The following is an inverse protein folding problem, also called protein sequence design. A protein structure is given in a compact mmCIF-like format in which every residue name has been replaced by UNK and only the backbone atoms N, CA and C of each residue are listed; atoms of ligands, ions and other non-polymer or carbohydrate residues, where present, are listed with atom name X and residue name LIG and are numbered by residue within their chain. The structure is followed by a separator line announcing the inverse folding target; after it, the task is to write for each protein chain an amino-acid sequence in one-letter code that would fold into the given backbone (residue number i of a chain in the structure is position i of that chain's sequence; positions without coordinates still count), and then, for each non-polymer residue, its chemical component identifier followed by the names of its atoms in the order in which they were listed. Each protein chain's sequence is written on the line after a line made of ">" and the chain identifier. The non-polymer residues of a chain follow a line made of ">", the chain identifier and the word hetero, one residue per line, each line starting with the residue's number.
data_IF_560770370755
#
_entry.id   IF_560770370755
#
_cell.length_a   1.000
_cell.length_b   1.000
_cell.length_c   1.000
_cell.angle_alpha   90.00
_cell.angle_beta   90.00
_cell.angle_gamma   90.00
#
_symmetry.space_group_name_H-M   'P 1'
#
loop_
_entity.id
_entity.type
_entity.pdbx_description
1 polymer ?
#
# COMPACT_ATOMS: atom_id res chain seq x y z
N UNK A 1 -5.78 3.93 11.48
CA UNK A 1 -6.59 2.56 11.04
C UNK A 1 -5.78 1.79 10.39
N UNK A 2 -4.56 1.42 10.71
CA UNK A 2 -3.50 1.06 9.75
C UNK A 2 -3.06 0.01 9.58
N UNK A 3 -4.52 -1.47 9.19
CA UNK A 3 -4.35 -2.29 9.38
C UNK A 3 -4.79 -2.86 7.82
N UNK A 4 -5.85 -1.82 7.21
CA UNK A 4 -6.59 -2.30 6.15
C UNK A 4 -5.38 -2.43 5.13
N UNK A 5 -4.79 -1.55 4.39
CA UNK A 5 -4.03 -1.54 3.60
C UNK A 5 -2.79 -2.84 3.75
N UNK A 6 -2.14 -3.15 4.38
CA UNK A 6 -1.21 -4.16 3.98
C UNK A 6 -2.00 -5.58 3.90
N UNK A 7 -3.47 -5.62 4.91
CA UNK A 7 -4.13 -6.58 4.75
C UNK A 7 -4.93 -6.84 3.57
N UNK A 8 -5.24 -5.66 2.67
CA UNK A 8 -5.96 -5.49 1.60
C UNK A 8 -5.04 -6.22 0.68
N UNK A 9 -3.84 -5.53 0.45
CA UNK A 9 -2.64 -5.94 -0.28
C UNK A 9 -2.54 -7.26 -0.60
N UNK A 10 -2.32 -7.80 0.30
CA UNK A 10 -1.82 -9.27 0.78
C UNK A 10 -2.95 -10.01 0.23
N UNK A 11 -4.48 -10.06 0.69
CA UNK A 11 -5.41 -10.31 -0.18
C UNK A 11 -5.28 -10.37 -2.03
N UNK A 12 -5.19 -9.34 -2.07
CA UNK A 12 -5.04 -9.13 -3.27
C UNK A 12 -3.10 -9.69 -4.04
N UNK A 13 -2.09 -10.21 -3.77
CA UNK A 13 -1.16 -11.33 -3.92
C UNK A 13 -1.59 -12.48 -4.19
N UNK A 14 -2.84 -12.91 -2.94
CA UNK A 14 -2.69 -14.22 -2.78
C UNK A 14 -3.76 -14.53 -3.57
N UNK A 15 -4.86 -13.75 -4.12
CA UNK A 15 -5.51 -14.04 -5.45
C UNK A 15 -4.80 -13.80 -6.66
N UNK A 16 -4.24 -12.89 -6.86
CA UNK A 16 -3.35 -12.99 -8.04
C UNK A 16 -2.71 -14.22 -8.27
N UNK A 17 -2.14 -14.79 -7.33
CA UNK A 17 -0.85 -15.60 -7.50
C UNK A 17 -2.48 -16.91 -8.02
N UNK A 18 -3.30 -17.16 -7.40
CA UNK A 18 -4.09 -17.99 -7.46
C UNK A 18 -4.84 -18.03 -8.71
N UNK A 19 -4.77 -16.91 -9.80
CA UNK A 19 -5.15 -17.02 -11.10
C UNK A 19 -4.44 -16.94 -12.24
N UNK A 20 -3.25 -17.90 -11.79
CA UNK A 20 -1.82 -17.70 -13.25
C UNK A 20 -2.48 -18.74 -14.12
N UNK A 21 -3.74 -19.58 -14.09
CA UNK A 21 -4.03 -20.34 -15.46
C UNK A 21 -5.72 -19.71 -15.64
N UNK A 22 -6.16 -18.98 -15.22
CA UNK A 22 -7.59 -18.67 -15.17
C UNK A 22 -7.32 -17.66 -16.46
N UNK A 23 -8.41 -17.82 -17.86
CA UNK A 23 -9.03 -16.59 -18.87
C UNK A 23 -9.48 -15.49 -18.50
N UNK A 24 -10.19 -15.99 -17.34
CA UNK A 24 -10.90 -14.89 -16.10
C UNK A 24 -10.26 -13.82 -15.51
N UNK A 25 -8.87 -14.20 -15.07
CA UNK A 25 -7.45 -13.47 -14.60
C UNK A 25 -7.36 -11.88 -14.76
N UNK A 26 -8.00 -11.59 -15.87
CA UNK A 26 -7.79 -10.31 -16.22
C UNK A 26 -9.11 -9.24 -15.53
N UNK A 27 -10.16 -9.69 -15.59
CA UNK A 27 -11.55 -9.21 -15.56
C UNK A 27 -11.64 -9.24 -13.97
N UNK A 28 -10.82 -10.07 -13.51
CA UNK A 28 -10.82 -10.50 -11.90
C UNK A 28 -9.97 -8.92 -10.87
N UNK A 29 -8.63 -9.28 -12.20
CA UNK A 29 -7.33 -8.61 -11.59
C UNK A 29 -8.57 -6.54 -11.32
N UNK A 30 -8.68 -6.54 -12.65
CA UNK A 30 -9.14 -5.23 -13.18
C UNK A 30 -10.61 -4.94 -12.11
N UNK A 31 -10.98 -5.75 -11.66
CA UNK A 31 -12.08 -5.56 -10.35
C UNK A 31 -11.50 -5.26 -9.35
N UNK A 32 -10.33 -6.16 -8.99
CA UNK A 32 -9.96 -6.02 -7.70
C UNK A 32 -8.83 -5.22 -7.09
N UNK A 33 -7.92 -4.80 -8.42
CA UNK A 33 -7.34 -3.13 -8.35
C UNK A 33 -7.92 -2.00 -8.23
N UNK A 34 -8.76 -2.12 -8.73
CA UNK A 34 -10.49 -1.66 -8.66
C UNK A 34 -10.70 -1.22 -6.99
N UNK A 35 -11.03 -1.82 -6.29
CA UNK A 35 -11.31 -2.26 -5.35
C UNK A 35 -10.21 -1.90 -4.28
N UNK A 36 -9.10 -2.15 -4.84
CA UNK A 36 -8.12 -1.54 -3.79
C UNK A 36 -8.01 -0.15 -3.95
N UNK A 37 -7.75 0.40 -5.25
CA UNK A 37 -7.28 1.86 -5.22
C UNK A 37 -8.82 2.51 -4.66
N UNK A 38 -10.19 2.24 -4.25
CA UNK A 38 -11.17 3.00 -3.48
C UNK A 38 -10.34 2.48 -2.13
N UNK A 39 -9.97 1.31 -2.07
CA UNK A 39 -10.04 1.25 -0.15
C UNK A 39 -8.65 1.96 0.57
N UNK A 40 -8.15 1.91 -0.44
CA UNK A 40 -6.43 2.66 -0.33
C UNK A 40 -6.75 4.49 0.27
N UNK A 41 -7.51 5.23 -0.73
CA UNK A 41 -7.37 6.03 -0.63
C UNK A 41 -8.66 6.62 0.35
N UNK A 42 -8.39 7.57 1.57
CA UNK A 42 -9.54 7.49 2.42
C UNK A 42 -11.11 8.17 1.95
N UNK A 43 -10.76 9.38 1.56
CA UNK A 43 -12.32 9.96 0.74
C UNK A 43 -12.87 8.89 -0.10
N UNK A 44 -11.84 8.37 -1.21
CA UNK A 44 -13.00 6.96 -2.22
C UNK A 44 -13.16 6.22 -0.97
N UNK A 45 -12.73 5.79 0.20
CA UNK A 45 -13.21 4.36 0.72
C UNK A 45 -14.24 5.42 1.68
N UNK A 46 -14.64 6.83 1.97
CA UNK A 46 -15.30 7.09 2.98
C UNK A 46 -16.92 7.49 1.94
N UNK A 47 -16.50 7.59 1.20
CA UNK A 47 -17.40 8.03 0.05
C UNK A 47 -18.23 6.77 -0.83
N UNK A 48 -17.25 5.66 -0.80
CA UNK A 48 -17.58 4.21 -1.04
C UNK A 48 -18.75 3.88 0.25
N UNK A 49 -17.99 3.76 1.64
CA UNK A 49 -18.91 3.60 2.86
C UNK A 49 -19.99 4.13 2.93
N UNK A 50 -20.27 5.17 2.22
CA UNK A 50 -21.99 6.82 2.43
C UNK A 50 -22.90 5.75 1.29
N UNK A 51 -21.80 5.70 0.13
CA UNK A 51 -22.78 6.09 -1.25
C UNK A 51 -22.54 4.55 -1.62
N UNK A 52 -21.84 3.68 -1.43
CA UNK A 52 -21.65 2.69 -2.16
C UNK A 52 -20.63 2.72 -3.46
N UNK A 53 -20.84 1.99 -4.54
CA UNK A 53 -20.25 2.23 -5.98
C UNK A 53 -20.76 3.49 -6.23
N UNK A 54 -21.96 3.87 -6.28
CA UNK A 54 -22.48 5.11 -7.11
C UNK A 54 -22.03 6.15 -6.24
N UNK A 55 -21.51 6.28 -4.72
CA UNK A 55 -20.67 7.34 -4.69
C UNK A 55 -19.19 7.46 -5.28
N UNK A 56 -18.82 6.58 -5.73
CA UNK A 56 -17.23 6.85 -6.92
C UNK A 56 -18.25 7.60 -8.08
N UNK A 57 -17.46 8.50 -8.73
CA UNK A 57 -17.63 9.67 -9.52
C UNK A 57 -18.01 9.06 -10.73
N UNK A 58 -18.78 9.09 -12.01
CA UNK A 58 -18.46 7.91 -13.26
C UNK A 58 -17.36 8.53 -13.39
N UNK A 59 -16.62 9.53 -13.37
CA UNK A 59 -15.11 10.04 -13.84
C UNK A 59 -14.02 9.25 -13.33
N UNK A 60 -14.51 8.25 -12.35
CA UNK A 60 -13.52 7.13 -11.86
C UNK A 60 -12.97 6.12 -12.95
N UNK A 61 -11.76 6.82 -14.11
CA UNK A 61 -11.39 6.19 -14.84
C UNK A 61 -10.15 4.90 -14.38
N UNK A 62 -10.44 4.25 -12.91
CA UNK A 62 -9.59 3.69 -12.37
C UNK A 62 -9.89 2.07 -13.16
N UNK A 63 -8.73 1.91 -13.56
CA UNK A 63 -9.37 0.93 -14.62
C UNK A 63 -7.97 0.89 -15.94
N UNK A 64 -7.35 1.74 -16.27
CA UNK A 64 -6.50 1.44 -17.22
C UNK A 64 -5.10 1.59 -17.03
N UNK A 65 -4.43 1.20 -15.87
CA UNK A 65 -2.91 1.62 -15.47
C UNK A 65 -2.94 0.99 -14.25
N UNK A 66 -3.01 -0.50 -14.43
CA UNK A 66 -2.76 -1.81 -13.42
C UNK A 66 -1.74 -2.19 -14.35
N UNK A 67 -0.72 -2.52 -13.15
CA UNK A 67 0.86 -3.08 -13.75
C UNK A 67 0.32 -4.58 -13.92
N UNK A 68 1.57 -5.14 -14.53
CA UNK A 68 2.14 -6.56 -14.63
C UNK A 68 1.94 -7.75 -12.83
N UNK A 69 1.38 -8.46 -13.10
CA UNK A 69 1.43 -9.04 -11.84
C UNK A 69 2.67 -9.60 -10.65
N UNK A 70 3.58 -9.55 -11.87
CA UNK A 70 4.89 -9.40 -11.59
C UNK A 70 5.51 -7.89 -10.67
N UNK A 71 4.84 -6.85 -11.26
CA UNK A 71 5.42 -5.72 -10.93
C UNK A 71 4.70 -5.67 -9.25
N UNK A 72 3.33 -6.31 -9.25
CA UNK A 72 2.63 -6.04 -7.75
C UNK A 72 3.32 -7.05 -6.76
N UNK A 73 3.97 -8.07 -7.05
CA UNK A 73 4.40 -9.29 -5.89
C UNK A 73 6.00 -8.46 -6.03
N UNK A 74 7.09 -7.56 -6.78
CA UNK A 74 7.89 -7.37 -6.55
C UNK A 74 8.15 -5.88 -5.99
N UNK A 75 7.66 -5.41 -6.48
CA UNK A 75 7.59 -3.83 -6.41
C UNK A 75 6.38 -3.14 -5.15
N UNK A 76 5.40 -3.66 -4.69
CA UNK A 76 4.10 -3.06 -4.15
C UNK A 76 3.98 -3.83 -2.57
N UNK A 77 4.53 -3.15 -1.77
CA UNK A 77 4.70 -3.51 -0.42
C UNK A 77 5.66 -4.17 0.56
N UNK A 78 6.73 -3.07 0.08
CA UNK A 78 8.48 -3.37 0.09
C UNK A 78 8.29 -3.78 1.85
N UNK A 79 7.71 -3.51 2.62
CA UNK A 79 7.92 -3.65 3.90
C UNK A 79 6.90 -3.82 5.17
N UNK A 80 5.75 -4.23 4.02
CA UNK A 80 4.55 -5.35 4.71
C UNK A 80 4.62 -6.40 5.25
N UNK A 81 5.72 -7.09 5.42
CA UNK A 81 6.01 -8.06 6.38
C UNK A 81 7.09 -8.00 7.43
N UNK A 82 7.65 -6.50 7.43
CA UNK A 82 8.68 -6.18 8.37
C UNK A 82 7.07 -5.42 9.44
N UNK A 83 7.49 -6.13 10.72
CA UNK A 83 6.32 -6.40 11.72
C UNK A 83 6.81 -5.09 12.62
N UNK A 84 8.35 -4.18 12.41
CA UNK A 84 8.93 -3.17 13.33
C UNK A 84 8.59 -2.05 12.42
N UNK A 85 8.57 -1.85 10.82
CA UNK A 85 8.12 -0.70 10.18
C UNK A 85 6.63 -0.48 9.95
N UNK A 86 6.50 0.85 10.53
CA UNK A 86 4.79 1.43 9.85
C UNK A 86 4.75 1.96 8.82
N UNK A 87 3.72 1.16 7.26
CA UNK A 87 3.43 2.52 6.38
C UNK A 87 2.18 3.16 6.90
N UNK A 88 2.31 4.60 6.83
CA UNK A 88 1.50 5.37 6.74
C UNK A 88 1.10 5.60 5.79
N UNK A 89 -0.54 6.04 5.78
CA UNK A 89 -0.90 7.27 4.77
C UNK A 89 -0.56 8.51 5.26
N UNK A 90 -1.33 9.84 4.10
CA UNK A 90 -1.43 10.71 4.58
C UNK A 90 -1.44 11.12 5.41
N UNK A 91 -2.90 11.11 6.16
CA UNK A 91 -3.51 11.21 7.01
C UNK A 91 -3.06 10.98 8.18
N UNK A 92 -2.45 9.75 8.61
CA UNK A 92 -1.63 9.02 9.37
C UNK A 92 -0.44 10.07 9.98
N UNK A 93 0.23 10.27 8.68
CA UNK A 93 1.54 11.22 8.69
C UNK A 93 1.49 12.82 9.55
N UNK A 94 0.00 12.92 9.43
CA UNK A 94 -0.21 14.12 9.91
C UNK A 94 -0.65 13.95 11.89
N UNK A 95 -1.19 13.44 11.91
CA UNK A 95 -1.34 13.02 13.48
C UNK A 95 -0.24 11.85 13.97
N UNK A 96 0.44 11.36 13.46
CA UNK A 96 1.49 10.10 13.63
C UNK A 96 2.59 10.88 13.92
N UNK A 97 3.34 11.18 12.70
CA UNK A 97 4.49 12.11 12.52
C UNK A 97 4.53 13.27 13.42
N UNK A 98 3.49 13.94 12.78
CA UNK A 98 3.98 15.96 12.89
C UNK A 98 2.98 16.53 14.35
N UNK A 99 2.07 15.58 14.76
CA UNK A 99 1.34 15.98 16.09
C UNK A 99 1.80 14.93 17.31
N UNK A 100 2.57 13.78 17.12
CA UNK A 100 2.62 13.00 18.47
C UNK A 100 3.91 13.79 19.16
N UNK A 101 4.88 14.28 18.73
CA UNK A 101 5.99 15.30 19.43
C UNK A 101 6.94 13.43 19.69
N UNK A 102 6.79 12.67 19.03
CA UNK A 102 7.87 11.33 19.43
C UNK A 102 8.98 12.09 17.81
N UNK A 103 9.91 11.37 17.96
CA UNK A 103 11.29 11.14 17.10
C UNK A 103 10.72 10.39 16.29
N UNK A 104 10.65 10.37 14.52
CA UNK A 104 10.42 9.67 13.72
C UNK A 104 11.86 9.52 12.24
N UNK A 105 12.12 8.62 11.98
CA UNK A 105 12.73 8.34 11.23
C UNK A 105 11.75 8.10 9.24
N UNK A 106 12.26 8.92 8.86
CA UNK A 106 11.61 8.57 7.43
C UNK A 106 12.35 8.51 6.29
N UNK A 107 11.74 7.26 5.86
CA UNK A 107 12.04 6.80 4.41
C UNK A 107 11.02 7.13 3.37
N UNK A 108 11.17 7.60 2.58
CA UNK A 108 10.43 8.48 1.38
C UNK A 108 10.75 7.67 -0.02
N UNK A 109 9.69 6.67 -0.39
CA UNK A 109 10.31 5.40 -1.52
C UNK A 109 9.17 5.58 -2.57
N UNK A 110 9.68 5.22 -3.75
CA UNK A 110 8.50 4.88 -5.04
C UNK A 110 8.56 3.06 -4.96
N UNK A 111 7.42 2.74 -5.61
CA UNK A 111 6.70 1.23 -6.41
C UNK A 111 8.49 1.79 -7.91
N UNK A 112 8.19 2.50 -8.21
CA UNK A 112 9.32 2.78 -9.43
C UNK A 112 10.53 2.90 -9.44
N UNK A 113 11.05 3.07 -8.13
CA UNK A 113 12.30 3.50 -7.71
C UNK A 113 13.22 2.06 -7.67
N UNK A 114 14.45 1.94 -8.44
CA UNK A 114 15.53 0.46 -8.01
C UNK A 114 15.84 0.42 -7.51
N UNK A 115 16.40 2.25 -6.84
CA UNK A 115 17.36 2.51 -5.90
C UNK A 115 17.07 2.02 -4.60
N UNK A 116 15.60 2.31 -4.25
CA UNK A 116 14.75 1.91 -2.93
C UNK A 116 14.65 0.66 -2.70
N UNK A 117 14.31 -0.40 -3.76
CA UNK A 117 14.14 -1.40 -3.52
C UNK A 117 15.82 -2.06 -2.72
N UNK A 118 17.17 -1.44 -3.57
CA UNK A 118 18.30 -2.09 -2.58
C UNK A 118 18.55 -1.42 -1.33
N UNK A 119 17.62 -0.24 -0.96
CA UNK A 119 17.84 0.46 0.17
C UNK A 119 17.37 -0.68 0.91
N UNK A 120 15.92 -1.22 0.63
CA UNK A 120 14.87 -1.98 1.47
C UNK A 120 15.40 -2.68 2.91
N UNK A 121 16.31 -3.46 2.74
CA UNK A 121 16.75 -4.31 3.16
C UNK A 121 18.03 -3.80 4.50
N UNK A 122 18.25 -2.70 3.89
CA UNK A 122 19.12 -2.12 4.75
C UNK A 122 18.14 -1.11 5.72
N UNK A 123 16.78 -0.55 5.73
CA UNK A 123 16.75 0.09 6.71
C UNK A 123 15.87 -0.58 7.34
N UNK A 124 15.02 -1.97 7.19
CA UNK A 124 14.79 -2.82 8.23
C UNK A 124 15.58 -3.74 8.90
N UNK A 125 17.24 -4.08 8.90
CA UNK A 125 18.30 -4.19 9.36
C UNK A 125 18.80 -2.38 10.00
N UNK A 126 18.31 -1.45 10.16
CA UNK A 126 18.95 -0.14 10.63
C UNK A 126 17.99 -0.31 11.71
N UNK A 127 16.41 -0.16 11.27
CA UNK A 127 15.67 -0.08 12.21
C UNK A 127 15.60 -1.20 13.61
N UNK A 128 15.66 -2.31 12.97
CA UNK A 128 16.05 -3.78 13.87
C UNK A 128 17.68 -3.37 14.99
N UNK A 129 18.19 -3.14 14.94
CA UNK A 129 19.09 -2.57 15.62
C UNK A 129 19.53 -1.48 16.16
N UNK A 130 18.45 -0.18 15.82
CA UNK A 130 19.31 1.01 16.40
C UNK A 130 17.96 1.93 17.23
N UNK A 131 16.76 0.82 16.69
CA UNK A 131 15.45 1.70 16.79
C UNK A 131 14.61 0.31 17.77
N UNK A 132 14.84 -0.16 19.07
CA UNK A 132 13.94 -1.03 19.58
C UNK A 132 12.62 -0.75 20.03
N UNK A 133 12.26 1.20 19.75
CA UNK A 133 11.16 1.62 20.03
C UNK A 133 11.00 2.12 18.61
N UNK A 134 9.89 1.58 18.20
CA UNK A 134 9.78 1.33 16.20
C UNK A 134 9.03 2.57 15.93
N UNK A 135 10.19 2.80 14.80
CA UNK A 135 9.96 4.44 14.23
C UNK A 135 10.58 4.46 13.03
N UNK A 136 10.16 3.93 12.08
CA UNK A 136 9.95 3.85 10.56
C UNK A 136 9.22 3.79 9.66
N UNK A 137 9.00 5.37 8.75
CA UNK A 137 7.48 5.83 8.61
C UNK A 137 7.73 5.94 6.74
N UNK A 138 7.05 4.88 5.61
CA UNK A 138 7.24 4.68 4.18
C UNK A 138 6.10 5.78 3.30
N UNK A 139 6.20 6.76 3.02
CA UNK A 139 5.44 6.93 2.15
C UNK A 139 5.77 6.50 0.51
N UNK A 140 4.66 6.22 0.32
CA UNK A 140 4.02 6.30 -1.76
C UNK A 140 4.18 7.44 -2.11
N UNK A 141 5.26 8.45 -2.79
CA UNK A 141 4.44 9.28 -4.23
C UNK A 141 4.07 8.48 -5.21
#
# INVERSE_FOLDING_TARGET
>A
MNGVVPEVRNCLLTLAGAWEDDKNAHTEFVRLNRAYEVLMDEEMRKKYDQFGEKGLSDDFQGGNQYQSWQFYHDNFGIYDEDAEIVTLSRADFQQEVIESGEMWFVNFYSSFCSHCHQLAPTASVFDSRYFSSCYIFLHVI
#
